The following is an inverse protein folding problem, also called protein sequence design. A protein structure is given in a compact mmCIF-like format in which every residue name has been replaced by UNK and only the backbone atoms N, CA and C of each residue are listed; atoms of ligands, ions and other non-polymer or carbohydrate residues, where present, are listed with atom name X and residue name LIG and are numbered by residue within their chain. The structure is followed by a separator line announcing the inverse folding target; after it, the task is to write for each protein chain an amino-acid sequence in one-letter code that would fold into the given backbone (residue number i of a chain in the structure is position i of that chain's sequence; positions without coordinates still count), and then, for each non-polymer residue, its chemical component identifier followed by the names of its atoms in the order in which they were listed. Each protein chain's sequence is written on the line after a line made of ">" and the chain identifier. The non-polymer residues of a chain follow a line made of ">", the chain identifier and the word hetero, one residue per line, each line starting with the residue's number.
data_IF_808712293258
#
_entry.id   IF_808712293258
#
_cell.length_a   1.000
_cell.length_b   1.000
_cell.length_c   1.000
_cell.angle_alpha   90.00
_cell.angle_beta   90.00
_cell.angle_gamma   90.00
#
_symmetry.space_group_name_H-M   'P 1'
#
loop_
_entity.id
_entity.type
_entity.pdbx_description
1 polymer ?
#
# COMPACT_ATOMS: atom_id res chain seq x y z
N UNK A 1 -4.04 9.43 2.53
CA UNK A 1 -2.62 9.02 1.51
C UNK A 1 -2.56 8.00 1.21
N UNK A 2 -2.42 6.56 1.77
CA UNK A 2 -2.58 5.01 1.30
C UNK A 2 -3.69 4.57 0.26
N UNK A 3 -4.76 5.21 0.48
CA UNK A 3 -5.67 4.95 -0.10
C UNK A 3 -5.67 5.62 -1.75
N UNK A 4 -5.05 6.66 -1.59
CA UNK A 4 -5.01 7.80 -2.95
C UNK A 4 -4.18 7.27 -3.72
N UNK A 5 -3.26 6.84 -3.00
CA UNK A 5 -1.86 6.52 -3.92
C UNK A 5 -2.41 4.94 -4.42
N UNK A 6 -3.03 3.93 -3.24
CA UNK A 6 -3.73 2.76 -4.36
C UNK A 6 -4.53 3.04 -5.37
N UNK A 7 -5.34 4.13 -5.30
CA UNK A 7 -6.25 4.41 -6.45
C UNK A 7 -5.76 4.98 -7.36
N UNK A 8 -4.74 5.69 -7.56
CA UNK A 8 -4.02 6.12 -8.53
C UNK A 8 -2.94 4.87 -9.39
N UNK A 9 -2.42 4.23 -8.56
CA UNK A 9 -1.15 2.82 -9.01
C UNK A 9 -2.11 2.02 -9.30
N UNK A 10 -3.25 1.35 -8.69
CA UNK A 10 -3.79 0.14 -9.61
C UNK A 10 -5.37 1.05 -10.61
N UNK A 11 -5.26 2.12 -10.48
CA UNK A 11 -6.07 2.76 -11.92
C UNK A 11 -7.38 1.98 -12.15
N UNK A 12 -8.17 1.43 -11.47
CA UNK A 12 -9.43 -0.02 -11.55
C UNK A 12 -10.56 0.31 -10.42
N UNK A 13 -11.73 0.19 -11.04
CA UNK A 13 -12.60 0.48 -9.93
C UNK A 13 -12.46 -1.12 -9.01
N UNK A 14 -13.06 -0.60 -8.12
CA UNK A 14 -13.49 -1.66 -6.55
C UNK A 14 -14.24 -2.27 -6.68
N UNK A 15 -13.62 -3.73 -6.72
CA UNK A 15 -14.91 -5.57 -7.01
C UNK A 15 -15.36 -5.44 -5.33
N UNK A 16 -14.55 -5.63 -4.46
CA UNK A 16 -14.66 -5.68 -3.01
C UNK A 16 -14.01 -5.29 -2.16
N UNK A 17 -14.79 -4.86 -1.03
CA UNK A 17 -14.18 -4.73 0.09
C UNK A 17 -14.45 -4.96 1.43
N UNK A 18 -13.16 -5.84 2.09
CA UNK A 18 -13.48 -6.18 3.48
C UNK A 18 -12.67 -5.25 4.53
N UNK A 19 -12.92 -5.46 5.77
CA UNK A 19 -12.35 -4.64 6.91
C UNK A 19 -12.42 -5.34 8.12
N UNK A 20 -11.19 -5.21 9.07
CA UNK A 20 -11.50 -5.81 10.34
C UNK A 20 -10.78 -4.60 10.79
N UNK A 21 -11.02 -4.32 12.43
CA UNK A 21 -10.22 -3.48 13.28
C UNK A 21 -10.66 -3.34 14.62
N UNK A 22 -9.85 -2.80 15.41
CA UNK A 22 -10.52 -2.39 16.87
C UNK A 22 -10.51 -1.11 17.07
N UNK A 23 -11.38 -1.11 17.91
CA UNK A 23 -12.00 0.82 18.84
C UNK A 23 -10.71 0.65 20.11
N UNK A 24 -11.28 2.22 20.42
CA UNK A 24 -10.40 2.32 21.60
C UNK A 24 -11.59 2.40 22.37
N UNK A 25 -11.42 3.33 23.23
CA UNK A 25 -12.91 3.08 25.02
C UNK A 25 -13.58 4.51 24.64
N UNK A 26 -13.18 5.08 23.73
CA UNK A 26 -14.15 6.15 23.02
C UNK A 26 -14.96 5.78 21.38
N UNK A 27 -14.69 4.43 21.30
CA UNK A 27 -15.37 4.00 19.74
C UNK A 27 -14.58 4.19 19.10
N UNK A 28 -13.44 5.13 18.97
CA UNK A 28 -12.84 5.69 18.00
C UNK A 28 -11.94 3.99 16.91
N UNK A 29 -11.96 3.96 16.45
CA UNK A 29 -10.92 2.73 15.09
C UNK A 29 -9.24 4.04 15.51
N UNK A 30 -8.79 2.67 16.22
CA UNK A 30 -7.48 2.53 16.55
C UNK A 30 -6.42 1.71 15.08
N UNK A 31 -6.64 0.67 15.23
CA UNK A 31 -6.03 0.22 13.92
C UNK A 31 -7.42 -0.51 13.12
N UNK A 32 -7.09 -1.12 11.56
CA UNK A 32 -7.81 -1.31 10.31
C UNK A 32 -7.17 -2.06 9.35
N UNK A 33 -7.03 -3.20 8.83
CA UNK A 33 -6.99 -3.73 8.04
C UNK A 33 -8.05 -3.87 6.51
N UNK A 34 -7.64 -3.33 5.59
CA UNK A 34 -9.04 -3.17 4.95
C UNK A 34 -8.03 -4.57 3.59
N UNK A 35 -8.89 -5.54 3.17
CA UNK A 35 -8.46 -5.67 1.58
C UNK A 35 -9.65 -4.77 0.67
N UNK A 36 -9.12 -4.84 -0.46
CA UNK A 36 -10.02 -4.81 -1.66
C UNK A 36 -9.33 -5.19 -2.96
N UNK A 37 -10.41 -5.94 -3.41
CA UNK A 37 -10.29 -6.36 -4.91
C UNK A 37 -10.35 -5.72 -6.05
N UNK A 38 -9.59 -5.10 -6.97
CA UNK A 38 -9.91 -4.60 -8.35
C UNK A 38 -10.63 -5.13 -9.30
N UNK A 39 -11.34 -5.01 -10.39
CA UNK A 39 -11.94 -5.52 -11.21
C UNK A 39 -10.81 -5.85 -12.35
N UNK A 40 -9.27 -5.26 -12.43
CA UNK A 40 -8.54 -5.97 -12.93
C UNK A 40 -7.57 -6.96 -12.71
N UNK A 41 -8.11 -7.73 -11.22
CA UNK A 41 -7.74 -8.50 -10.12
C UNK A 41 -6.81 -8.62 -9.50
N UNK A 42 -6.02 -6.95 -9.47
CA UNK A 42 -5.40 -6.91 -8.31
C UNK A 42 -6.15 -7.00 -7.16
N UNK A 43 -5.15 -7.18 -5.92
CA UNK A 43 -5.50 -6.95 -4.56
C UNK A 43 -4.69 -6.00 -4.32
N UNK A 44 -4.93 -5.01 -2.87
CA UNK A 44 -4.63 -4.65 -2.29
C UNK A 44 -5.21 -4.57 -0.89
N UNK A 45 -3.99 -4.44 0.20
CA UNK A 45 -4.06 -4.66 1.74
C UNK A 45 -3.59 -3.66 2.01
N UNK A 46 -4.03 -2.41 2.94
CA UNK A 46 -4.27 -1.44 3.77
C UNK A 46 -3.90 -1.85 5.57
N UNK A 47 -3.04 -1.29 5.81
CA UNK A 47 -2.66 -1.64 7.18
C UNK A 47 -3.21 -0.07 7.50
N UNK A 48 -3.43 0.42 8.28
CA UNK A 48 -2.93 1.67 9.47
C UNK A 48 -3.26 1.59 11.29
N UNK A 49 -2.61 1.85 11.47
CA UNK A 49 -2.64 1.87 13.10
C UNK A 49 -2.37 3.05 14.17
N UNK A 50 -3.09 3.35 14.95
CA UNK A 50 -2.83 4.59 15.74
C UNK A 50 -1.87 3.68 17.22
N UNK A 51 -1.34 2.62 17.06
CA UNK A 51 -1.10 1.84 18.36
C UNK A 51 0.53 1.65 18.36
N UNK A 52 1.33 1.61 17.07
CA UNK A 52 2.23 1.38 16.98
C UNK A 52 2.87 2.56 17.66
N UNK A 53 4.09 2.52 18.53
CA UNK A 53 5.11 3.32 19.05
C UNK A 53 6.33 3.21 18.00
N UNK A 54 6.30 2.83 17.20
CA UNK A 54 6.85 3.52 15.36
C UNK A 54 6.04 3.73 14.29
N UNK A 55 6.68 4.75 14.05
CA UNK A 55 6.10 5.74 12.75
C UNK A 55 6.71 4.75 11.59
N UNK A 56 5.31 4.29 10.64
CA UNK A 56 5.39 3.31 9.46
C UNK A 56 5.09 3.99 8.08
N UNK A 57 5.80 4.08 7.00
CA UNK A 57 4.77 4.34 5.95
C UNK A 57 5.60 3.93 5.05
N UNK A 58 5.05 2.73 4.63
CA UNK A 58 5.62 1.93 3.76
C UNK A 58 4.94 1.09 2.44
N UNK A 59 4.90 0.91 1.55
CA UNK A 59 4.41 0.34 0.31
C UNK A 59 4.82 -0.69 -0.38
N UNK A 60 4.57 -2.46 -0.63
CA UNK A 60 5.36 -2.98 -1.29
C UNK A 60 4.14 -3.54 -2.11
N UNK A 61 4.83 -3.34 -3.50
CA UNK A 61 4.10 -3.97 -4.95
C UNK A 61 4.70 -4.88 -5.62
N UNK A 62 3.81 -6.31 -5.56
CA UNK A 62 4.45 -7.46 -6.13
C UNK A 62 3.68 -7.53 -7.36
N UNK A 63 4.83 -7.29 -8.25
CA UNK A 63 4.72 -7.52 -9.53
C UNK A 63 5.37 -8.79 -10.48
N UNK A 64 4.70 -9.15 -11.75
CA UNK A 64 5.21 -10.54 -12.25
C UNK A 64 6.51 -10.85 -11.89
N UNK A 65 7.54 -10.09 -12.16
CA UNK A 65 9.02 -10.16 -12.42
C UNK A 65 9.73 -9.28 -11.66
N UNK A 66 9.23 -8.49 -10.48
CA UNK A 66 9.95 -7.94 -9.54
C UNK A 66 9.00 -7.80 -7.94
N UNK A 67 9.46 -7.05 -6.79
CA UNK A 67 8.53 -6.56 -5.87
C UNK A 67 9.68 -5.16 -5.65
N UNK A 68 8.83 -4.55 -5.52
CA UNK A 68 8.84 -2.91 -5.47
C UNK A 68 8.75 -2.69 -3.76
N UNK A 69 9.89 -2.14 -3.41
CA UNK A 69 9.47 -1.84 -1.74
C UNK A 69 9.67 -0.36 -1.27
N UNK A 70 8.85 0.33 -0.95
CA UNK A 70 9.28 2.20 -0.67
C UNK A 70 9.14 2.16 0.82
N UNK A 71 9.83 2.80 1.27
CA UNK A 71 10.05 3.62 2.48
C UNK A 71 9.82 5.09 2.55
N UNK A 72 8.72 5.17 2.82
CA UNK A 72 8.32 6.75 2.68
C UNK A 72 9.02 7.36 3.75
N UNK A 73 9.62 6.99 4.52
CA UNK A 73 10.18 8.19 5.67
C UNK A 73 11.74 8.00 5.61
N UNK A 74 11.99 7.28 4.52
CA UNK A 74 13.82 7.43 4.64
C UNK A 74 13.59 7.49 3.15
N UNK A 75 12.86 7.45 2.04
CA UNK A 75 12.52 8.25 0.91
C UNK A 75 13.21 7.14 -0.05
N UNK A 76 13.54 5.63 0.39
CA UNK A 76 14.29 4.65 -0.40
C UNK A 76 13.11 3.36 -0.90
N UNK A 77 13.36 3.39 -2.17
CA UNK A 77 12.77 2.46 -2.85
C UNK A 77 13.84 1.44 -3.75
N UNK A 78 13.37 0.30 -3.11
CA UNK A 78 13.80 -1.66 -3.37
C UNK A 78 13.75 -2.13 -4.54
N UNK A 79 14.21 -2.00 -5.73
CA UNK A 79 13.33 -3.04 -6.98
C UNK A 79 13.82 -4.69 -6.65
N UNK A 80 13.14 -5.33 -5.95
CA UNK A 80 13.62 -6.99 -5.95
C UNK A 80 13.41 -7.45 -7.52
N UNK A 81 14.35 -7.70 -8.57
CA UNK A 81 13.83 -7.97 -9.44
C UNK A 81 14.44 -10.00 -9.50
N UNK A 82 13.81 -11.20 -9.86
CA UNK A 82 13.98 -12.12 -10.18
C UNK A 82 14.98 -11.97 -11.24
N UNK A 83 16.36 -12.85 -11.14
CA UNK A 83 16.97 -12.92 -12.08
C UNK A 83 16.56 -14.61 -12.62
N UNK A 84 17.50 -14.95 -13.51
CA UNK A 84 17.24 -16.20 -14.41
C UNK A 84 17.20 -17.73 -13.24
N UNK A 85 16.65 -18.25 -13.06
CA UNK A 85 15.92 -19.42 -12.61
C UNK A 85 17.23 -20.70 -13.62
N UNK A 86 18.63 -20.92 -13.02
CA UNK A 86 19.15 -21.79 -13.64
C UNK A 86 18.74 -23.41 -12.71
N UNK A 87 18.69 -24.26 -13.57
CA UNK A 87 18.91 -25.38 -13.01
C UNK A 87 20.19 -26.28 -13.53
N UNK A 88 21.14 -26.17 -12.46
CA UNK A 88 22.27 -26.64 -13.00
C UNK A 88 21.95 -28.26 -12.21
N UNK A 89 22.03 -29.40 -13.17
CA UNK A 89 22.27 -30.41 -12.40
C UNK A 89 24.01 -31.28 -12.42
N UNK A 90 24.41 -30.75 -11.23
CA UNK A 90 25.79 -31.64 -11.28
C UNK A 90 26.38 -32.50 -10.30
N UNK A 91 26.05 -33.87 -10.92
CA UNK A 91 26.80 -35.33 -10.18
C UNK A 91 25.41 -35.77 -9.72
N UNK A 92 24.00 -35.10 -10.11
CA UNK A 92 22.42 -35.83 -9.36
C UNK A 92 22.34 -34.77 -8.20
N UNK A 93 22.86 -33.73 -7.81
CA UNK A 93 22.11 -33.03 -7.14
C UNK A 93 21.17 -31.63 -7.86
N UNK A 94 19.77 -31.11 -7.94
CA UNK A 94 19.25 -30.07 -8.47
C UNK A 94 19.81 -29.04 -7.53
N UNK A 95 21.10 -28.15 -7.83
CA UNK A 95 21.13 -27.07 -7.06
C UNK A 95 20.39 -25.60 -7.87
N UNK A 96 19.19 -25.13 -6.69
CA UNK A 96 18.32 -24.20 -7.04
C UNK A 96 19.60 -22.62 -7.19
N UNK A 97 19.88 -22.01 -7.98
CA UNK A 97 20.31 -20.71 -7.45
C UNK A 97 19.56 -19.75 -8.03
N UNK A 98 19.00 -18.95 -6.70
CA UNK A 98 18.54 -17.45 -7.14
C UNK A 98 19.17 -16.61 -7.00
N UNK A 99 19.29 -15.81 -8.38
CA UNK A 99 20.52 -14.74 -8.37
C UNK A 99 19.58 -13.46 -9.16
N UNK A 100 18.72 -13.26 -7.36
CA UNK A 100 18.09 -11.94 -7.31
C UNK A 100 18.52 -10.98 -7.17
N UNK A 101 18.96 -9.62 -8.07
CA UNK A 101 19.28 -8.45 -7.87
C UNK A 101 18.23 -7.64 -7.21
N UNK A 102 18.92 -6.58 -6.55
CA UNK A 102 18.05 -5.62 -5.66
C UNK A 102 19.04 -4.57 -6.18
N UNK A 103 18.34 -3.65 -6.63
CA UNK A 103 18.23 -2.15 -7.48
C UNK A 103 17.83 -1.20 -6.15
N UNK A 104 18.49 -0.57 -5.73
CA UNK A 104 18.51 0.57 -5.20
C UNK A 104 18.18 2.28 -5.82
N UNK A 105 16.72 3.09 -5.58
CA UNK A 105 16.65 3.85 -6.58
C UNK A 105 16.36 5.07 -5.11
N UNK A 106 17.61 5.94 -5.57
CA UNK A 106 17.71 6.90 -4.46
C UNK A 106 16.91 8.43 -5.45
N UNK A 107 16.29 8.59 -4.06
CA UNK A 107 14.52 9.87 -4.38
C UNK A 107 15.75 11.32 -4.12
N UNK A 108 15.41 12.56 -4.74
CA UNK A 108 16.15 13.74 -4.05
C UNK A 108 14.82 13.88 -3.41
N UNK A 109 15.53 14.33 -2.14
CA UNK A 109 14.74 14.81 -1.01
C UNK A 109 14.43 16.16 -0.97
N UNK A 110 13.27 16.36 -1.74
CA UNK A 110 12.77 17.77 -1.71
C UNK A 110 11.76 17.34 -0.32
N UNK A 111 11.67 18.41 0.48
CA UNK A 111 10.60 18.66 1.55
C UNK A 111 8.90 18.32 1.26
N UNK A 112 8.15 17.69 1.49
CA UNK A 112 7.08 16.90 0.83
C UNK A 112 6.24 18.56 1.00
N UNK A 113 6.08 19.65 2.05
CA UNK A 113 5.10 20.14 1.86
C UNK A 113 5.40 21.55 1.34
N UNK A 114 6.67 21.92 1.44
CA UNK A 114 7.36 22.08 0.17
C UNK A 114 7.16 22.48 -1.35
N UNK A 115 7.18 21.06 -1.85
CA UNK A 115 6.89 20.61 -3.12
C UNK A 115 5.14 20.56 -2.98
N UNK A 116 4.75 20.46 -2.47
CA UNK A 116 2.68 20.42 -2.19
C UNK A 116 2.50 22.47 -2.81
N UNK A 117 3.21 22.86 -1.61
CA UNK A 117 2.50 24.27 -1.55
C UNK A 117 3.28 25.09 -3.12
N UNK A 118 4.62 24.54 -3.52
CA UNK A 118 5.16 25.01 -4.81
C UNK A 118 4.11 24.70 -6.75
N UNK A 119 3.78 23.61 -6.08
CA UNK A 119 2.97 22.66 -7.05
C UNK A 119 1.65 23.12 -6.76
N UNK A 120 0.70 23.63 -5.92
CA UNK A 120 -0.35 24.21 -5.74
C UNK A 120 0.07 25.79 -6.20
N UNK A 121 0.94 26.70 -5.82
CA UNK A 121 0.97 28.02 -6.58
C UNK A 121 1.23 27.89 -7.83
N UNK A 122 1.63 26.48 -8.69
CA UNK A 122 1.65 26.46 -10.18
C UNK A 122 0.98 26.23 -10.81
N UNK A 123 0.07 25.32 -10.06
CA UNK A 123 -1.63 25.57 -10.99
C UNK A 123 -2.41 26.87 -10.53
N UNK A 124 -2.15 27.53 -9.52
CA UNK A 124 -2.94 28.72 -9.27
C UNK A 124 -2.70 29.82 -10.57
N UNK A 125 -1.64 29.90 -11.00
CA UNK A 125 -0.82 30.12 -11.63
C UNK A 125 -1.39 30.39 -13.24
N UNK A 126 -1.76 28.84 -13.39
CA UNK A 126 -2.64 28.59 -14.68
C UNK A 126 -1.14 27.70 -15.26
N UNK A 127 0.14 27.39 -14.42
CA UNK A 127 0.97 27.06 -15.16
C UNK A 127 1.31 25.17 -15.46
N UNK A 128 0.54 24.86 -14.25
CA UNK A 128 0.62 23.18 -13.67
C UNK A 128 -1.07 22.85 -13.45
N UNK A 129 -1.60 22.06 -13.76
CA UNK A 129 -2.75 20.98 -13.57
C UNK A 129 -2.55 20.29 -12.16
N UNK A 130 -3.32 20.46 -11.44
CA UNK A 130 -3.60 19.62 -10.03
C UNK A 130 -3.10 18.18 -10.21
N UNK A 131 -1.92 17.25 -9.50
CA UNK A 131 -1.74 16.01 -9.38
C UNK A 131 -3.10 15.50 -9.38
N UNK A 132 -3.39 15.70 -7.70
CA UNK A 132 -4.65 15.27 -7.58
C UNK A 132 -5.96 16.32 -7.48
N UNK A 133 -7.12 16.03 -7.98
CA UNK A 133 -8.07 16.76 -8.44
C UNK A 133 -9.14 16.55 -7.31
N UNK A 134 -10.03 17.63 -6.86
CA UNK A 134 -10.95 17.71 -5.89
C UNK A 134 -11.89 16.36 -6.28
N UNK A 135 -12.40 15.54 -7.29
CA UNK A 135 -12.85 14.33 -7.69
C UNK A 135 -11.74 13.05 -7.12
N UNK A 136 -10.67 13.04 -7.52
CA UNK A 136 -9.82 12.34 -7.07
C UNK A 136 -9.90 12.37 -5.42
N UNK A 137 -9.78 13.48 -4.71
CA UNK A 137 -9.83 13.61 -3.35
C UNK A 137 -10.88 12.92 -3.06
N UNK A 138 -12.10 13.41 -3.32
CA UNK A 138 -13.30 12.85 -3.11
C UNK A 138 -13.58 11.68 -2.91
N UNK A 139 -12.98 10.82 -4.18
CA UNK A 139 -13.19 9.51 -4.11
C UNK A 139 -12.07 8.55 -2.95
N UNK A 140 -10.75 9.25 -2.76
CA UNK A 140 -9.71 8.98 -1.81
C UNK A 140 -10.82 8.87 -0.38
N UNK A 141 -11.56 9.79 -0.38
CA UNK A 141 -12.44 10.31 0.92
C UNK A 141 -13.49 9.39 1.20
N UNK A 142 -14.41 9.20 -0.09
CA UNK A 142 -15.16 8.19 0.12
C UNK A 142 -15.17 6.70 0.38
N UNK A 143 -13.73 6.46 0.04
CA UNK A 143 -13.36 4.90 0.26
C UNK A 143 -13.11 4.90 1.62
N UNK A 144 -12.47 5.43 1.95
CA UNK A 144 -12.31 5.40 4.02
C UNK A 144 -12.94 5.77 4.76
N UNK A 145 -14.26 6.34 4.25
CA UNK A 145 -15.84 5.75 4.75
C UNK A 145 -16.15 4.87 4.60
N UNK A 146 -16.34 4.42 3.37
CA UNK A 146 -16.44 2.94 2.56
C UNK A 146 -15.73 2.04 3.94
N UNK A 147 -14.38 2.23 3.97
CA UNK A 147 -13.51 1.22 5.14
C UNK A 147 -13.80 1.20 6.48
N UNK A 148 -14.05 2.25 7.26
CA UNK A 148 -14.74 2.69 8.25
C UNK A 148 -15.89 2.01 8.48
N UNK A 149 -17.38 2.15 7.88
CA UNK A 149 -18.21 1.44 7.71
C UNK A 149 -18.18 0.18 8.18
N UNK A 150 -17.42 -0.93 6.74
CA UNK A 150 -16.98 -2.00 7.07
C UNK A 150 -16.38 -2.83 7.85
N UNK A 151 -15.70 -1.67 8.60
CA UNK A 151 -14.98 -2.42 9.90
C UNK A 151 -15.89 -3.12 10.69
N UNK A 152 -15.80 -4.72 10.85
CA UNK A 152 -16.31 -5.60 11.69
C UNK A 152 -15.07 -5.89 12.78
N UNK A 153 -15.65 -5.27 14.11
CA UNK A 153 -14.82 -6.06 15.01
C UNK A 153 -15.33 -7.58 15.05
N UNK A 154 -13.77 -8.12 15.08
CA UNK A 154 -14.13 -9.37 15.28
C UNK A 154 -14.91 -10.28 16.59
N UNK A 155 -16.07 -11.06 16.17
CA UNK A 155 -16.39 -11.18 17.60
C UNK A 155 -15.92 -12.26 18.14
N UNK A 156 -15.50 -13.01 19.37
CA UNK A 156 -15.30 -13.75 20.38
C UNK A 156 -15.44 -14.96 20.15
N UNK A 157 -16.32 -15.33 19.01
CA UNK A 157 -17.42 -16.96 18.46
C UNK A 157 -16.35 -17.00 17.04
N UNK A 158 -15.83 -16.21 17.24
CA UNK A 158 -15.08 -16.69 15.51
C UNK A 158 -14.16 -17.57 15.57
N UNK A 159 -13.34 -17.17 16.64
CA UNK A 159 -11.85 -17.65 17.44
C UNK A 159 -11.82 -18.96 17.80
N UNK A 160 -12.63 -19.32 18.71
CA UNK A 160 -13.11 -20.75 19.75
C UNK A 160 -13.68 -21.59 19.42
N UNK A 161 -14.91 -21.73 18.19
CA UNK A 161 -15.42 -22.69 17.65
C UNK A 161 -14.93 -23.96 17.00
N UNK A 162 -13.93 -23.73 16.56
CA UNK A 162 -12.80 -24.48 15.96
C UNK A 162 -11.83 -24.76 16.75
N UNK A 163 -11.44 -25.63 17.78
CA UNK A 163 -10.18 -25.91 18.30
C UNK A 163 -8.94 -25.99 17.04
N UNK A 164 -7.88 -25.11 17.13
CA UNK A 164 -6.86 -25.80 16.30
C UNK A 164 -6.21 -26.32 17.64
#
# INVERSE_FOLDING_TARGET
>A
HDIDLILELVNSKIQKLAAVGGRNSEGLIDYVNATLVFKNNVIASLTASKMSHKKIRSLSAHCKQSLIETDFLNHNIHIHRKAHEWYSADHGELLYRNDGFIEEVSTTSIEPLYAELEHFLQCVRGKEKPAVDGLQASRALHLADLIEKAVSIPSEDILLSKGI
#
